data_IF_456305372400
#
_entry.id   IF_456305372400
#
_cell.length_a   1.000
_cell.length_b   1.000
_cell.length_c   1.000
_cell.angle_alpha   90.00
_cell.angle_beta   90.00
_cell.angle_gamma   90.00
#
_symmetry.space_group_name_H-M   'P 1'
#
loop_
_entity.id
_entity.type
_entity.pdbx_description
1 polymer ?
#
# COMPACT_ATOMS: atom_id res chain seq x y z
N UNK A 1 -10.75 21.31 3.61
CA UNK A 1 -9.86 20.09 4.24
C UNK A 1 -11.01 18.66 4.23
N UNK A 2 -12.17 19.03 3.86
CA UNK A 2 -13.14 17.88 4.37
C UNK A 2 -13.31 17.40 2.64
N UNK A 3 -13.37 18.04 1.42
CA UNK A 3 -13.42 17.70 -0.08
C UNK A 3 -12.02 17.30 0.28
N UNK A 4 -11.03 17.13 0.22
CA UNK A 4 -9.71 16.48 0.31
C UNK A 4 -9.42 15.26 1.05
N UNK A 5 -10.29 15.38 2.16
CA UNK A 5 -10.47 13.73 2.98
C UNK A 5 -11.27 13.12 2.10
N UNK A 6 -12.37 13.26 1.82
CA UNK A 6 -13.12 12.81 0.75
C UNK A 6 -12.33 11.85 -0.48
N UNK A 7 -11.83 13.07 -1.18
CA UNK A 7 -11.05 12.41 -2.21
C UNK A 7 -10.09 11.39 -1.63
N UNK A 8 -9.08 11.55 -0.72
CA UNK A 8 -8.08 10.97 -0.32
C UNK A 8 -9.01 9.20 0.07
N UNK A 9 -9.94 9.12 0.75
CA UNK A 9 -11.05 8.19 1.02
C UNK A 9 -11.21 7.79 -0.40
N UNK A 10 -11.95 8.50 -1.46
CA UNK A 10 -12.18 7.79 -2.14
C UNK A 10 -10.47 7.45 -3.54
N UNK A 11 -9.61 7.54 -3.41
CA UNK A 11 -8.20 7.68 -4.15
C UNK A 11 -7.87 5.86 -3.35
N UNK A 12 -7.88 5.54 -1.85
CA UNK A 12 -7.59 4.25 -1.30
C UNK A 12 -8.91 3.30 -1.61
N UNK A 13 -10.01 3.73 -1.49
CA UNK A 13 -10.86 2.62 -2.21
C UNK A 13 -11.16 2.23 -3.87
N UNK A 14 -10.86 3.18 -4.46
CA UNK A 14 -10.59 2.88 -5.94
C UNK A 14 -9.39 1.92 -6.04
N UNK A 15 -7.92 2.57 -5.20
CA UNK A 15 -7.17 1.87 -5.34
C UNK A 15 -6.52 0.62 -4.74
N UNK A 16 -7.52 0.41 -4.31
CA UNK A 16 -7.61 -1.29 -3.32
C UNK A 16 -8.63 -2.20 -3.92
N UNK A 17 -9.39 -2.07 -5.92
CA UNK A 17 -9.86 -2.78 -6.24
C UNK A 17 -11.20 -3.28 -5.50
N UNK A 18 -11.86 -2.16 -5.03
CA UNK A 18 -13.42 -2.48 -4.67
C UNK A 18 -14.25 -3.04 -6.30
N UNK A 19 -14.04 -2.35 -6.88
CA UNK A 19 -14.81 -2.30 -8.64
C UNK A 19 -14.44 -3.63 -9.23
N UNK A 20 -12.90 -4.08 -8.68
CA UNK A 20 -12.91 -5.66 -9.32
C UNK A 20 -13.26 -6.18 -8.48
N UNK A 21 -13.55 -6.61 -6.97
CA UNK A 21 -14.19 -7.06 -6.05
C UNK A 21 -15.16 -7.35 -6.18
N UNK A 22 -16.17 -6.23 -6.59
CA UNK A 22 -17.48 -6.26 -7.56
C UNK A 22 -17.75 -7.06 -8.15
N UNK A 23 -16.91 -7.00 -9.78
CA UNK A 23 -17.11 -7.66 -10.43
C UNK A 23 -16.49 -8.97 -10.74
N UNK A 24 -15.66 -9.48 -10.00
CA UNK A 24 -14.80 -10.38 -10.28
C UNK A 24 -15.36 -11.61 -8.93
N UNK A 25 -15.59 -10.59 -7.60
CA UNK A 25 -16.02 -11.46 -6.57
C UNK A 25 -14.59 -12.85 -6.41
N UNK A 26 -13.40 -12.16 -6.36
CA UNK A 26 -12.07 -12.46 -5.67
C UNK A 26 -12.10 -13.14 -4.59
N UNK A 27 -11.93 -14.55 -4.12
CA UNK A 27 -11.85 -14.86 -2.37
C UNK A 27 -10.72 -14.11 -2.14
N UNK A 28 -10.73 -13.49 -0.75
CA UNK A 28 -10.06 -12.64 0.62
C UNK A 28 -8.47 -13.31 -0.07
N UNK A 29 -8.09 -14.40 0.47
CA UNK A 29 -6.69 -14.72 0.66
C UNK A 29 -7.15 -16.24 -0.38
N UNK A 30 -5.78 -16.30 -1.00
CA UNK A 30 -5.28 -17.70 -1.48
C UNK A 30 -4.30 -18.87 -0.64
N UNK A 31 -4.86 -19.86 -1.26
CA UNK A 31 -4.14 -20.89 -0.62
C UNK A 31 -2.93 -21.80 -1.46
N UNK A 32 -2.02 -21.93 -0.43
CA UNK A 32 -1.28 -22.88 -1.61
C UNK A 32 -0.80 -24.51 -0.45
N UNK A 33 -0.45 -25.44 -1.38
CA UNK A 33 -0.42 -26.55 -0.32
C UNK A 33 1.44 -26.44 0.03
N UNK A 34 1.42 -26.90 1.16
CA UNK A 34 2.73 -26.73 1.63
C UNK A 34 3.58 -28.31 1.46
N UNK A 35 4.82 -28.88 1.76
CA UNK A 35 4.92 -29.78 1.19
C UNK A 35 4.47 -31.21 1.91
N UNK A 36 3.88 -30.70 3.02
CA UNK A 36 2.83 -31.85 3.92
C UNK A 36 1.48 -31.70 3.78
N UNK A 37 0.91 -31.47 2.63
CA UNK A 37 -0.34 -31.31 2.22
C UNK A 37 -1.17 -30.25 2.77
N UNK A 38 -0.81 -29.56 4.17
CA UNK A 38 -1.13 -28.55 4.59
C UNK A 38 -1.28 -27.31 3.54
N UNK A 39 -2.71 -26.30 3.85
CA UNK A 39 -3.72 -25.42 3.15
C UNK A 39 -2.55 -24.31 4.18
N UNK A 40 -1.78 -23.75 3.67
CA UNK A 40 -0.76 -22.25 3.99
C UNK A 40 -1.03 -20.94 3.41
N UNK A 41 -2.37 -20.14 3.82
CA UNK A 41 -2.88 -18.75 3.23
C UNK A 41 -1.66 -18.25 2.50
N UNK A 42 -1.91 -17.83 1.49
CA UNK A 42 -1.48 -16.54 0.71
C UNK A 42 -2.01 -15.56 0.19
N UNK A 43 -1.02 -14.29 0.89
CA UNK A 43 -1.70 -13.17 0.69
C UNK A 43 -1.78 -12.56 -1.11
N UNK A 44 -0.96 -12.99 -1.55
CA UNK A 44 -0.78 -12.60 -3.22
C UNK A 44 -0.86 -13.75 -4.45
N UNK A 45 -1.32 -12.87 -5.65
CA UNK A 45 -1.49 -13.89 -6.30
C UNK A 45 -0.16 -13.80 -7.09
N UNK A 46 0.71 -14.31 -7.53
CA UNK A 46 1.74 -14.81 -7.79
C UNK A 46 1.43 -15.20 -9.37
N UNK A 47 2.21 -14.47 -10.40
CA UNK A 47 2.67 -14.65 -11.96
C UNK A 47 1.34 -14.51 -12.57
N UNK A 48 0.19 -13.67 -11.62
CA UNK A 48 -1.13 -12.85 -12.96
C UNK A 48 -0.93 -11.69 -12.22
N UNK A 49 -0.62 -10.94 -13.68
CA UNK A 49 -0.74 -9.20 -12.91
C UNK A 49 -1.98 -8.65 -12.43
N UNK A 50 -2.58 -9.60 -13.57
CA UNK A 50 -4.47 -8.43 -14.22
C UNK A 50 -4.86 -9.23 -13.13
N UNK A 51 -4.90 -9.76 -11.98
CA UNK A 51 -5.36 -10.90 -11.21
C UNK A 51 -4.96 -10.20 -9.45
N UNK A 52 -6.30 -10.13 -8.51
CA UNK A 52 -5.80 -9.62 -7.32
C UNK A 52 -6.89 -10.50 -6.07
N UNK A 53 -6.16 -10.41 -5.29
CA UNK A 53 -7.21 -11.11 -3.79
C UNK A 53 -7.73 -9.71 -3.08
N UNK A 54 -8.27 -9.88 -2.16
CA UNK A 54 -8.95 -8.73 -1.49
C UNK A 54 -8.15 -8.38 -0.51
N UNK A 55 -7.42 -8.72 0.02
CA UNK A 55 -6.30 -8.51 1.00
C UNK A 55 -5.33 -7.63 0.20
N UNK A 56 -4.46 -8.16 -0.66
CA UNK A 56 -3.64 -7.75 -1.56
C UNK A 56 -3.82 -6.43 -1.93
N UNK A 57 -5.12 -6.14 -2.39
CA UNK A 57 -5.12 -4.35 -3.07
C UNK A 57 -5.53 -4.19 -1.94
N UNK A 58 -6.49 -4.08 -0.81
CA UNK A 58 -6.42 -3.30 0.18
C UNK A 58 -5.19 -3.14 0.87
N UNK A 59 -4.28 -4.02 1.16
CA UNK A 59 -2.89 -3.59 1.50
C UNK A 59 -1.82 -2.51 0.41
N UNK A 60 -2.04 -2.89 -0.45
CA UNK A 60 -1.64 -2.07 -1.91
C UNK A 60 -2.18 -0.57 -1.98
N UNK A 61 -2.96 -0.40 -1.72
CA UNK A 61 -4.00 0.78 -1.02
C UNK A 61 -3.70 1.59 -0.19
N UNK A 62 -3.33 0.73 1.11
CA UNK A 62 -3.01 1.48 2.71
C UNK A 62 -1.81 1.91 2.21
N UNK A 63 -0.38 1.21 1.36
CA UNK A 63 0.50 1.60 1.39
C UNK A 63 0.97 2.73 0.39
N UNK A 64 -0.10 2.93 -0.65
CA UNK A 64 0.23 4.38 -1.28
C UNK A 64 -0.87 5.58 -0.80
N UNK A 65 -1.56 5.03 0.14
CA UNK A 65 -2.28 6.65 1.13
C UNK A 65 -1.10 7.12 2.10
N UNK A 66 -0.86 5.68 2.89
CA UNK A 66 0.31 6.02 3.83
C UNK A 66 2.02 7.01 3.00
N UNK A 67 2.35 6.54 2.10
CA UNK A 67 2.76 7.08 1.21
C UNK A 67 2.72 9.17 0.80
N UNK A 68 1.48 8.92 0.44
CA UNK A 68 0.77 10.29 -0.25
C UNK A 68 0.99 11.20 1.13
N UNK A 69 0.48 10.49 2.38
CA UNK A 69 0.31 11.71 3.44
C UNK A 69 1.55 11.61 4.15
N UNK A 70 2.31 10.56 4.11
CA UNK A 70 4.09 11.24 4.69
C UNK A 70 4.18 12.32 3.77
N UNK A 71 4.29 12.89 2.23
CA UNK A 71 4.86 13.73 1.43
C UNK A 71 4.12 15.21 2.53
N UNK A 72 2.43 14.86 2.71
CA UNK A 72 1.84 16.36 2.96
C UNK A 72 1.99 16.30 4.52
N UNK A 73 2.61 15.32 5.33
CA UNK A 73 2.83 15.82 6.55
C UNK A 73 4.60 16.33 6.16
N UNK A 74 5.12 15.55 5.64
CA UNK A 74 6.54 16.53 5.01
C UNK A 74 6.38 18.03 4.84
N UNK A 75 5.34 18.54 3.78
CA UNK A 75 5.28 19.68 3.44
C UNK A 75 4.60 20.56 5.16
N UNK A 76 3.62 20.05 5.73
CA UNK A 76 3.04 20.68 6.52
C UNK A 76 4.28 20.94 7.73
N UNK A 77 5.32 20.12 8.01
CA UNK A 77 6.56 20.00 8.63
C UNK A 77 7.27 21.44 8.23
N UNK A 78 6.98 21.99 7.12
CA UNK A 78 7.88 23.16 6.59
C UNK A 78 7.14 24.32 6.75
N UNK A 79 5.56 24.30 7.61
CA UNK A 79 5.18 25.65 7.90
C UNK A 79 5.93 26.56 8.69
N UNK A 80 5.87 27.53 8.65
CA UNK A 80 6.32 28.94 9.83
C UNK A 80 5.33 28.67 10.66
N UNK A 81 6.37 28.73 11.67
CA UNK A 81 5.69 28.52 13.65
C UNK A 81 5.59 27.22 13.97
N UNK A 82 6.48 26.36 13.69
CA UNK A 82 6.16 24.82 14.73
C UNK A 82 7.87 25.13 15.52
N UNK A 83 7.40 24.31 16.66
CA UNK A 83 9.11 24.61 17.67
C UNK A 83 9.67 23.12 16.87
N UNK A 84 11.07 23.74 17.03
CA UNK A 84 12.22 23.22 16.63
C UNK A 84 12.26 21.34 16.59
N UNK A 85 11.90 21.19 17.97
CA UNK A 85 11.69 19.47 18.10
C UNK A 85 10.45 18.84 17.29
N UNK A 86 9.33 19.10 17.62
CA UNK A 86 8.70 18.89 16.95
C UNK A 86 8.18 19.12 14.95
N UNK A 87 8.77 20.24 14.70
CA UNK A 87 9.47 20.08 12.86
C UNK A 87 10.37 19.15 12.57
N UNK A 88 11.36 18.70 13.28
CA UNK A 88 12.07 17.48 13.34
C UNK A 88 11.43 16.27 13.41
N UNK A 89 10.92 16.33 14.30
CA UNK A 89 9.90 14.60 14.45
C UNK A 89 8.91 14.53 13.21
N UNK A 90 8.21 15.48 12.96
CA UNK A 90 7.38 15.70 11.68
C UNK A 90 8.07 14.91 10.66
N UNK A 91 9.28 15.83 10.27
CA UNK A 91 10.37 15.46 9.05
C UNK A 91 10.59 14.18 9.18
N UNK A 92 11.01 13.52 10.11
CA UNK A 92 11.71 12.48 9.81
C UNK A 92 10.54 11.29 10.24
N UNK A 93 9.17 11.60 10.67
CA UNK A 93 8.26 10.67 10.70
C UNK A 93 7.56 10.52 9.35
N UNK A 94 7.57 11.36 8.64
CA UNK A 94 6.93 12.03 7.13
C UNK A 94 8.08 11.07 6.55
N UNK A 95 9.64 11.41 6.45
CA UNK A 95 10.33 10.64 5.41
C UNK A 95 10.45 9.47 5.54
N UNK A 96 10.33 8.46 6.93
CA UNK A 96 9.68 6.92 6.96
C UNK A 96 8.72 6.81 6.44
N UNK A 97 7.61 7.47 6.33
CA UNK A 97 6.20 6.86 5.61
C UNK A 97 6.34 6.76 4.33
N UNK A 98 7.19 7.74 3.98
CA UNK A 98 7.43 7.77 2.87
C UNK A 98 8.31 6.48 2.14
N UNK A 99 9.54 6.36 2.97
CA UNK A 99 10.99 5.22 2.71
C UNK A 99 9.99 4.12 3.06
N UNK A 100 9.19 3.55 3.50
CA UNK A 100 8.63 2.45 4.01
C UNK A 100 7.25 2.09 2.72
N UNK A 101 6.36 2.91 2.53
CA UNK A 101 5.69 2.98 1.56
C UNK A 101 6.22 2.22 -0.35
N UNK A 102 7.61 3.25 0.08
CA UNK A 102 8.40 2.93 -1.34
C UNK A 102 8.80 1.62 -1.74
N UNK A 103 9.67 1.46 0.03
CA UNK A 103 10.39 -0.10 0.06
C UNK A 103 9.49 -0.79 -0.21
N UNK A 104 8.06 -0.93 0.56
CA UNK A 104 6.94 -2.15 0.53
C UNK A 104 6.39 -2.10 -0.41
N UNK A 105 5.91 -1.13 -1.62
CA UNK A 105 5.48 -1.40 -2.95
C UNK A 105 6.40 -1.37 -3.65
N UNK A 106 7.68 -1.96 -3.75
CA UNK A 106 8.53 -2.56 -4.55
C UNK A 106 8.72 -3.89 -3.97
N UNK A 107 8.64 -4.25 -3.18
CA UNK A 107 8.68 -5.56 -2.45
C UNK A 107 7.26 -6.38 -3.00
N UNK A 108 5.83 -5.73 -2.78
CA UNK A 108 4.71 -6.07 -3.47
C UNK A 108 4.94 -6.67 -4.83
N UNK A 109 5.69 -5.49 -5.61
CA UNK A 109 5.54 -5.83 -7.19
C UNK A 109 6.56 -6.42 -7.43
N UNK A 110 7.91 -7.25 -6.54
CA UNK A 110 8.67 -8.40 -6.86
C UNK A 110 7.87 -9.78 -6.49
N UNK A 111 7.12 -9.47 -5.43
CA UNK A 111 6.06 -10.99 -4.58
C UNK A 111 5.47 -11.41 -6.06
N UNK A 112 4.54 -10.36 -6.50
CA UNK A 112 3.54 -10.64 -7.68
C UNK A 112 4.59 -11.24 -9.01
N UNK A 113 5.49 -10.55 -9.13
CA UNK A 113 6.41 -10.49 -10.38
C UNK A 113 7.90 -11.05 -10.52
N UNK A 114 7.66 -12.30 -9.73
CA UNK A 114 9.42 -12.99 -9.59
C UNK A 114 9.82 -12.93 -10.68
N UNK A 115 11.13 -12.32 -10.64
CA UNK A 115 12.20 -11.89 -12.08
C UNK A 115 11.85 -10.31 -12.41
N UNK A 116 11.03 -9.48 -12.27
CA UNK A 116 10.93 -8.39 -11.86
C UNK A 116 12.21 -7.48 -11.92
N UNK A 117 12.56 -6.77 -12.79
CA UNK A 117 13.73 -5.78 -13.16
C UNK A 117 15.26 -6.92 -12.83
N UNK A 118 15.01 -8.32 -12.80
CA UNK A 118 15.98 -8.81 -13.35
C UNK A 118 16.67 -8.48 -14.03
N UNK A 119 17.60 -7.58 -14.74
CA UNK A 119 18.46 -6.76 -16.29
C UNK A 119 19.76 -6.79 -15.50
#
# INVERSE_FOLDING_TARGET
MVVFSCVMVSYFLVTAGIIYDVIVEPPSVGQTVDDKGNAKPVAFLAYRVNGQYIMEGLASSFLFSLGGLGFIVLDKSNAPNIPKLNRSLLMFIGAISVLISFGMSRVFMRMKLPGYLLS
#
